data_IF_853459689916
#
_entry.id   IF_853459689916
#
_cell.length_a   1.000
_cell.length_b   1.000
_cell.length_c   1.000
_cell.angle_alpha   90.00
_cell.angle_beta   90.00
_cell.angle_gamma   90.00
#
_symmetry.space_group_name_H-M   'P 1'
#
loop_
_entity.id
_entity.type
_entity.pdbx_description
1 polymer ?
#
# COMPACT_ATOMS: atom_id res chain seq x y z
N UNK A 1 7.92 7.20 -23.49
CA UNK A 1 6.96 7.69 -22.76
C UNK A 1 7.13 8.32 -21.34
N UNK A 2 6.81 9.26 -21.08
CA UNK A 2 7.35 10.09 -19.43
C UNK A 2 6.81 9.54 -18.35
N UNK A 3 7.60 8.52 -17.65
CA UNK A 3 6.91 8.42 -16.83
C UNK A 3 6.06 9.30 -15.58
N UNK A 4 5.10 9.49 -15.76
CA UNK A 4 4.22 10.41 -14.57
C UNK A 4 3.53 9.96 -13.73
N UNK A 5 4.19 10.44 -12.44
CA UNK A 5 4.18 10.36 -11.27
C UNK A 5 2.68 10.53 -10.67
N UNK A 6 2.23 11.45 -10.87
CA UNK A 6 0.80 11.99 -10.51
C UNK A 6 -0.01 12.63 -11.66
N UNK A 7 -0.22 11.58 -12.94
CA UNK A 7 -1.01 11.66 -14.00
C UNK A 7 -2.60 11.25 -13.58
N UNK A 8 -2.34 9.73 -12.96
CA UNK A 8 -3.88 9.58 -12.39
C UNK A 8 -4.27 10.53 -11.24
N UNK A 9 -3.59 11.10 -10.45
CA UNK A 9 -4.71 12.15 -9.35
C UNK A 9 -5.20 13.42 -10.20
N UNK A 10 -4.14 13.67 -11.28
CA UNK A 10 -4.74 14.73 -11.98
C UNK A 10 -6.03 14.50 -12.53
N UNK A 11 -6.02 13.38 -13.45
CA UNK A 11 -7.23 12.92 -14.67
C UNK A 11 -8.04 12.73 -13.54
N UNK A 12 -8.20 12.26 -12.16
CA UNK A 12 -9.13 11.96 -11.33
C UNK A 12 -9.10 12.49 -10.04
N UNK A 13 -9.32 13.38 -9.57
CA UNK A 13 -9.73 14.62 -8.64
C UNK A 13 -10.65 14.33 -7.64
N UNK A 14 -10.97 12.78 -7.77
CA UNK A 14 -11.71 12.11 -6.88
C UNK A 14 -10.55 11.26 -6.19
N UNK A 15 -9.53 10.83 -6.76
CA UNK A 15 -8.47 9.97 -5.91
C UNK A 15 -8.04 10.43 -4.92
N UNK A 16 -8.17 9.08 -3.91
CA UNK A 16 -7.68 9.44 -2.22
C UNK A 16 -5.79 9.87 -2.52
N UNK A 17 -5.29 9.50 -3.24
CA UNK A 17 -3.95 9.58 -3.18
C UNK A 17 -3.52 10.29 -3.91
N UNK A 18 -3.67 9.43 -5.80
CA UNK A 18 -3.31 10.15 -7.01
C UNK A 18 -2.11 9.86 -7.70
N UNK A 19 -0.63 9.48 -6.26
CA UNK A 19 0.13 9.45 -7.15
C UNK A 19 0.47 7.99 -7.42
N UNK A 20 1.40 7.37 -8.26
CA UNK A 20 1.97 6.17 -8.64
C UNK A 20 3.39 6.04 -9.16
N UNK A 21 4.27 5.05 -8.55
CA UNK A 21 5.35 5.19 -8.82
C UNK A 21 5.67 4.09 -10.38
N UNK A 22 6.37 4.73 -11.34
CA UNK A 22 6.54 4.02 -12.66
C UNK A 22 7.70 3.17 -12.58
N UNK A 23 8.37 3.19 -11.33
CA UNK A 23 9.36 2.45 -11.87
C UNK A 23 9.84 2.37 -10.40
N UNK A 24 11.04 1.23 -9.11
CA UNK A 24 11.39 1.57 -8.22
C UNK A 24 11.86 2.58 -7.86
N UNK A 25 13.17 3.84 -8.58
CA UNK A 25 14.12 4.29 -8.63
C UNK A 25 13.05 6.07 -8.32
N UNK A 26 11.53 5.80 -8.61
CA UNK A 26 10.89 7.01 -8.58
C UNK A 26 10.31 7.40 -7.23
N UNK A 27 10.51 6.19 -6.36
CA UNK A 27 10.47 6.33 -4.70
C UNK A 27 11.59 7.51 -4.49
N UNK A 28 13.40 7.13 -4.66
CA UNK A 28 14.08 7.93 -4.24
C UNK A 28 14.19 9.66 -5.29
N UNK A 29 14.52 9.20 -6.53
CA UNK A 29 14.08 10.56 -6.64
C UNK A 29 13.16 11.24 -6.72
N UNK A 30 12.10 11.11 -6.56
CA UNK A 30 10.43 12.23 -5.67
C UNK A 30 10.43 11.67 -4.15
N UNK A 31 11.14 11.44 -3.05
CA UNK A 31 11.60 11.26 -2.40
C UNK A 31 10.53 12.54 -1.30
N UNK A 32 11.10 13.32 -1.98
CA UNK A 32 10.28 14.77 -1.36
C UNK A 32 8.86 14.75 -1.74
N UNK A 33 8.03 14.18 -2.30
CA UNK A 33 6.59 13.74 -2.56
C UNK A 33 5.83 12.72 -2.08
N UNK A 34 6.89 11.36 -2.25
CA UNK A 34 6.40 9.76 -1.84
C UNK A 34 6.56 10.29 -0.36
N UNK A 35 7.34 10.54 0.40
CA UNK A 35 7.66 10.17 2.06
C UNK A 35 6.53 10.96 2.79
N UNK A 36 5.98 12.02 2.44
CA UNK A 36 4.80 12.75 3.21
C UNK A 36 3.29 12.12 2.83
N UNK A 37 3.21 11.90 1.51
CA UNK A 37 2.27 11.10 1.57
C UNK A 37 2.43 9.55 1.81
N UNK A 38 3.26 8.85 2.05
CA UNK A 38 3.80 7.75 2.57
C UNK A 38 3.22 7.55 4.38
N UNK A 39 3.55 8.98 4.92
CA UNK A 39 3.80 9.32 6.10
C UNK A 39 2.33 8.91 6.80
N UNK A 40 1.44 10.73 5.83
CA UNK A 40 0.29 10.47 6.30
C UNK A 40 -0.66 9.08 5.79
N UNK A 41 -0.92 8.51 4.90
CA UNK A 41 -1.33 7.43 4.62
C UNK A 41 -1.22 5.88 5.56
N UNK A 42 0.25 6.07 5.94
CA UNK A 42 0.37 4.90 7.08
C UNK A 42 0.61 5.84 8.34
N UNK A 43 -0.64 6.23 8.44
CA UNK A 43 -0.09 7.15 10.24
C UNK A 43 1.12 6.97 11.06
N UNK A 44 2.18 8.12 9.94
CA UNK A 44 3.45 8.12 11.10
C UNK A 44 4.51 7.47 10.63
N UNK A 45 4.49 6.65 9.16
CA UNK A 45 5.67 6.09 8.25
C UNK A 45 7.04 7.37 8.37
N UNK A 46 7.64 7.76 9.05
CA UNK A 46 8.48 8.85 8.75
C UNK A 46 10.07 7.87 8.04
N UNK A 47 10.37 9.18 7.53
CA UNK A 47 11.62 8.80 6.48
C UNK A 47 12.76 7.98 6.70
N UNK A 48 13.00 8.06 8.12
CA UNK A 48 13.80 7.14 8.92
C UNK A 48 13.34 5.62 9.57
N UNK A 49 12.32 5.55 9.41
CA UNK A 49 11.85 4.08 9.56
C UNK A 49 11.85 3.42 8.59
N UNK A 50 11.58 2.04 8.54
CA UNK A 50 12.38 0.79 7.95
C UNK A 50 10.90 0.08 8.34
N UNK A 51 10.46 -0.74 6.98
CA UNK A 51 9.64 -1.51 7.06
C UNK A 51 10.23 -3.18 7.51
N UNK A 52 9.07 -3.37 8.25
CA UNK A 52 9.77 -4.37 9.08
C UNK A 52 10.35 -5.80 8.25
N UNK A 53 10.88 -7.08 8.55
CA UNK A 53 11.27 -8.29 7.85
C UNK A 53 9.69 -8.53 7.60
N UNK A 54 9.55 -9.54 6.59
CA UNK A 54 8.50 -10.12 6.09
C UNK A 54 8.22 -11.33 7.48
N UNK A 55 6.70 -11.55 8.13
CA UNK A 55 6.65 -12.89 9.17
C UNK A 55 4.91 -12.43 8.50
N UNK A 56 4.58 -14.14 8.73
CA UNK A 56 3.30 -13.88 8.55
C UNK A 56 2.60 -14.51 9.75
N UNK A 57 3.65 -14.46 10.68
CA UNK A 57 2.66 -15.08 12.00
C UNK A 57 3.18 -16.51 12.14
N UNK A 58 1.74 -17.13 13.39
CA UNK A 58 1.64 -18.45 13.73
C UNK A 58 -0.31 -18.21 13.08
N UNK A 59 -0.30 -18.87 11.51
CA UNK A 59 -1.52 -19.61 11.42
C UNK A 59 -3.02 -19.80 12.07
N UNK A 60 -2.46 -20.23 12.74
CA UNK A 60 -3.08 -21.36 14.25
C UNK A 60 -3.64 -20.27 15.16
N UNK A 61 -3.49 -18.94 15.04
CA UNK A 61 -4.35 -17.80 15.97
C UNK A 61 -5.68 -17.48 15.50
N UNK A 62 -5.38 -18.10 14.38
CA UNK A 62 -6.48 -17.13 13.10
C UNK A 62 -7.69 -17.91 13.49
N UNK A 63 -9.07 -17.61 13.88
CA UNK A 63 -9.85 -17.86 14.00
C UNK A 63 -10.97 -17.42 12.88
N UNK A 64 -12.16 -18.02 12.62
CA UNK A 64 -13.34 -18.06 11.92
C UNK A 64 -13.87 -16.94 12.94
N UNK A 65 -14.06 -15.52 11.68
CA UNK A 65 -14.46 -14.23 12.01
C UNK A 65 -16.48 -13.99 11.66
N UNK A 66 -17.11 -15.13 11.23
CA UNK A 66 -18.10 -15.28 11.59
C UNK A 66 -18.33 -17.16 12.08
N UNK A 67 -18.74 -17.05 13.26
CA UNK A 67 -19.31 -18.54 13.40
C UNK A 67 -20.35 -19.30 13.63
N UNK A 68 -21.72 -17.66 13.34
CA UNK A 68 -22.73 -18.20 13.15
C UNK A 68 -23.11 -18.42 11.65
N UNK A 69 -22.67 -17.73 10.88
CA UNK A 69 -22.82 -17.74 9.07
C UNK A 69 -23.56 -16.87 8.85
N UNK A 70 -24.07 -15.61 9.98
CA UNK A 70 -24.88 -14.61 9.44
C UNK A 70 -24.51 -13.67 8.96
N UNK A 71 -23.53 -12.93 8.69
CA UNK A 71 -22.94 -11.82 8.17
C UNK A 71 -21.95 -11.87 6.81
N UNK A 72 -21.33 -12.68 6.78
CA UNK A 72 -19.89 -12.96 5.57
C UNK A 72 -20.63 -14.27 4.67
N UNK A 73 -20.37 -13.52 3.52
CA UNK A 73 -20.78 -14.21 2.20
C UNK A 73 -19.33 -14.44 2.00
N UNK A 74 -18.07 -14.09 2.53
CA UNK A 74 -16.72 -14.73 1.59
C UNK A 74 -15.60 -13.77 2.19
N UNK A 75 -14.24 -14.59 2.84
CA UNK A 75 -13.29 -13.83 2.97
C UNK A 75 -12.40 -14.00 2.04
N UNK A 76 -11.07 -12.88 1.68
CA UNK A 76 -10.10 -13.39 0.77
C UNK A 76 -8.88 -11.98 1.03
N UNK A 77 -8.05 -13.14 1.31
CA UNK A 77 -6.66 -12.05 1.30
C UNK A 77 -5.78 -12.04 0.08
N UNK A 78 -4.88 -11.08 -0.39
CA UNK A 78 -3.89 -11.04 -1.32
C UNK A 78 -2.55 -10.50 -0.36
N UNK A 79 -1.81 -10.39 -1.64
CA UNK A 79 -0.34 -10.05 -1.37
C UNK A 79 0.07 -9.79 -2.81
N UNK A 80 0.55 -9.16 -2.87
CA UNK A 80 1.18 -7.74 -4.20
C UNK A 80 2.81 -8.51 -4.85
N UNK A 81 3.30 -8.70 -5.91
CA UNK A 81 5.12 -8.51 -5.80
C UNK A 81 5.37 -8.17 -7.38
N UNK A 82 6.43 -7.01 -7.22
CA UNK A 82 6.62 -7.18 -8.84
C UNK A 82 7.87 -7.91 -9.05
N UNK A 83 8.26 -8.49 -10.52
CA UNK A 83 9.46 -9.52 -10.82
C UNK A 83 10.34 -8.38 -10.59
N UNK A 84 12.08 -8.84 -10.56
CA UNK A 84 13.05 -8.13 -10.52
C UNK A 84 13.53 -8.01 -12.21
#
# INVERSE_FOLDING_TARGET
MKPEVSKGGIENLDSGIGIYAPDAEAYTVFAELFNPVIEEYHKGFKPTDRHPPTDFGDMNTLVNVDPEGQYVISTRTRCGRSLE
#
